data_IF_777685912636
#
_entry.id   IF_777685912636
#
_cell.length_a   1.000
_cell.length_b   1.000
_cell.length_c   1.000
_cell.angle_alpha   90.00
_cell.angle_beta   90.00
_cell.angle_gamma   90.00
#
_symmetry.space_group_name_H-M   'P 1'
#
loop_
_entity.id
_entity.type
_entity.pdbx_description
1 polymer ?
#
# COMPACT_ATOMS: atom_id res chain seq x y z
N UNK A 1 37.54 -53.67 40.56
CA UNK A 1 36.76 -54.64 39.34
C UNK A 1 35.08 -54.11 39.40
N UNK A 2 34.20 -53.76 38.64
CA UNK A 2 34.69 -52.98 37.24
C UNK A 2 33.39 -51.85 37.39
N UNK A 3 33.89 -51.13 36.51
CA UNK A 3 33.07 -49.73 36.35
C UNK A 3 32.09 -50.22 35.44
N UNK A 4 30.73 -49.69 35.21
CA UNK A 4 29.67 -49.85 34.45
C UNK A 4 29.68 -48.99 34.04
N UNK A 5 30.07 -48.16 32.64
CA UNK A 5 30.00 -47.05 31.38
C UNK A 5 28.56 -47.63 30.99
N UNK A 6 28.21 -46.46 29.89
CA UNK A 6 27.16 -46.38 28.88
C UNK A 6 25.48 -46.97 29.60
N UNK A 7 25.00 -45.58 29.11
CA UNK A 7 24.35 -45.04 28.34
C UNK A 7 24.37 -43.25 28.08
N UNK A 8 25.06 -42.01 27.91
CA UNK A 8 24.94 -40.94 27.51
C UNK A 8 24.45 -41.15 25.63
N UNK A 9 23.98 -40.11 25.40
CA UNK A 9 23.07 -39.77 24.02
C UNK A 9 21.86 -41.08 23.69
N UNK A 10 20.81 -40.18 23.10
CA UNK A 10 20.62 -39.24 22.17
C UNK A 10 18.99 -38.36 22.67
N UNK A 11 18.87 -37.57 23.31
CA UNK A 11 17.37 -36.74 22.69
C UNK A 11 18.06 -35.09 22.30
N UNK A 12 18.72 -35.29 21.31
CA UNK A 12 18.86 -34.58 20.27
C UNK A 12 18.67 -34.84 18.64
N UNK A 13 17.97 -33.66 18.14
CA UNK A 13 17.61 -33.39 16.76
C UNK A 13 16.21 -34.47 16.70
N UNK A 14 15.41 -33.69 16.41
CA UNK A 14 14.36 -33.90 15.88
C UNK A 14 13.32 -32.55 15.79
N UNK A 15 14.30 -31.53 15.31
CA UNK A 15 13.93 -30.06 14.95
C UNK A 15 13.97 -30.63 13.48
N UNK A 16 12.91 -30.97 12.72
CA UNK A 16 13.02 -31.27 11.42
C UNK A 16 12.24 -29.68 11.00
N UNK A 17 12.92 -29.05 10.37
CA UNK A 17 12.70 -27.50 9.90
C UNK A 17 11.12 -27.73 9.17
N UNK A 18 10.02 -27.55 9.62
CA UNK A 18 8.80 -27.66 9.30
C UNK A 18 8.76 -26.90 7.90
N UNK A 19 9.12 -27.12 6.00
CA UNK A 19 9.10 -26.61 5.51
C UNK A 19 7.93 -25.36 5.45
N UNK A 20 8.08 -24.51 5.60
CA UNK A 20 7.28 -23.37 5.34
C UNK A 20 6.00 -23.61 4.11
N UNK A 21 4.60 -23.97 4.19
CA UNK A 21 4.33 -24.17 2.43
C UNK A 21 3.41 -23.26 2.49
N UNK A 22 3.12 -22.57 1.58
CA UNK A 22 2.40 -21.27 1.93
C UNK A 22 1.77 -20.93 -0.33
N UNK A 23 0.26 -20.41 -0.03
CA UNK A 23 0.07 -19.82 -1.31
C UNK A 23 0.69 -18.57 -1.91
N UNK A 24 1.25 -18.58 -2.95
CA UNK A 24 2.23 -17.66 -3.88
C UNK A 24 0.96 -16.66 -4.61
N UNK A 25 1.47 -15.26 -3.86
CA UNK A 25 0.47 -14.29 -4.61
C UNK A 25 1.41 -13.40 -5.51
N UNK A 26 1.33 -12.98 -6.91
CA UNK A 26 1.81 -12.18 -7.93
C UNK A 26 1.27 -10.81 -7.77
N UNK A 27 1.83 -9.92 -7.54
CA UNK A 27 1.19 -8.54 -7.91
C UNK A 27 1.99 -7.28 -7.86
N UNK A 28 1.52 -6.55 -8.78
CA UNK A 28 2.04 -5.36 -9.81
C UNK A 28 1.02 -4.90 -10.68
N UNK A 29 2.19 -3.70 -11.23
CA UNK A 29 1.72 -3.21 -12.69
C UNK A 29 1.91 -4.07 -13.66
N UNK A 30 1.92 -3.30 -14.85
CA UNK A 30 2.08 -3.74 -16.24
C UNK A 30 3.92 -3.14 -16.63
N UNK A 31 4.42 -3.63 -17.59
CA UNK A 31 5.71 -2.97 -17.72
C UNK A 31 5.38 -1.44 -19.12
N UNK A 32 5.99 -0.96 -18.36
CA UNK A 32 5.49 0.48 -19.45
C UNK A 32 4.55 1.16 -18.42
N UNK A 33 4.01 0.84 -17.69
CA UNK A 33 3.34 1.84 -17.09
C UNK A 33 3.51 3.13 -17.02
N UNK A 34 2.41 4.66 -17.11
CA UNK A 34 3.03 5.60 -16.77
C UNK A 34 2.53 5.61 -14.77
N UNK A 35 3.58 5.78 -14.52
CA UNK A 35 2.78 5.86 -12.76
C UNK A 35 3.68 7.04 -12.51
N UNK A 36 3.07 8.11 -12.10
CA UNK A 36 3.18 9.68 -11.67
C UNK A 36 3.15 9.90 -10.32
N UNK A 37 3.83 11.32 -10.18
CA UNK A 37 3.46 12.45 -8.83
C UNK A 37 2.30 13.08 -9.20
N UNK A 38 1.66 14.06 -8.30
CA UNK A 38 0.41 14.92 -8.78
C UNK A 38 1.02 15.85 -9.41
N UNK A 39 2.12 16.07 -10.00
CA UNK A 39 2.99 17.39 -10.78
C UNK A 39 2.93 16.57 -12.64
N UNK A 40 2.39 15.14 -12.36
CA UNK A 40 2.92 14.39 -13.69
C UNK A 40 4.26 13.87 -13.94
N UNK A 41 5.36 13.65 -12.83
CA UNK A 41 6.67 13.30 -12.81
C UNK A 41 7.19 12.25 -12.68
N UNK A 42 7.81 11.70 -13.14
CA UNK A 42 8.01 9.76 -12.83
C UNK A 42 8.36 9.86 -10.99
N UNK A 43 7.12 8.71 -10.93
CA UNK A 43 8.02 8.62 -8.96
C UNK A 43 9.59 8.07 -8.90
N UNK A 44 10.00 8.59 -7.96
CA UNK A 44 10.98 8.49 -7.75
C UNK A 44 11.35 6.71 -6.37
N UNK A 45 12.50 6.72 -5.86
CA UNK A 45 13.04 5.91 -4.83
C UNK A 45 12.59 6.50 -3.54
N UNK A 46 11.45 7.66 -3.30
CA UNK A 46 10.96 8.02 -2.17
C UNK A 46 9.74 7.49 -2.24
N UNK A 47 8.75 6.92 -3.20
CA UNK A 47 8.03 6.28 -3.04
C UNK A 47 8.16 4.68 -2.46
N UNK A 48 7.10 4.56 -1.68
CA UNK A 48 6.80 3.05 -1.30
C UNK A 48 5.78 2.02 -1.82
N UNK A 49 6.24 1.13 -2.24
CA UNK A 49 4.78 0.57 -2.64
C UNK A 49 4.57 -1.12 -1.80
N UNK A 50 2.94 -0.82 -1.16
CA UNK A 50 3.14 -1.77 -0.50
C UNK A 50 1.56 -2.29 -0.68
N UNK A 51 1.41 -3.92 -0.70
CA UNK A 51 0.00 -4.61 -0.93
C UNK A 51 0.23 -4.51 1.03
N UNK A 52 -0.99 -5.02 0.77
CA UNK A 52 -1.64 -4.83 2.47
C UNK A 52 -3.48 -4.77 2.36
N UNK A 53 -3.53 -4.65 3.56
CA UNK A 53 -5.33 -4.77 4.31
C UNK A 53 -5.12 -3.75 5.74
N UNK A 54 -6.02 -2.77 5.60
CA UNK A 54 -6.34 -2.12 7.11
C UNK A 54 -6.78 -3.40 7.89
N UNK A 55 -6.31 -3.08 9.17
CA UNK A 55 -6.89 -4.04 10.40
C UNK A 55 -8.23 -4.01 10.30
N UNK A 56 -8.59 -5.41 11.16
CA UNK A 56 -10.01 -5.45 11.76
C UNK A 56 -11.17 -4.36 12.24
N UNK A 57 -12.19 -3.89 11.26
CA UNK A 57 -13.03 -3.27 11.59
C UNK A 57 -12.37 -1.91 12.00
N UNK A 58 -11.29 -1.61 10.76
CA UNK A 58 -11.50 -0.43 9.90
C UNK A 58 -12.09 -0.30 8.92
N UNK A 59 -12.84 0.93 8.49
CA UNK A 59 -12.82 0.82 6.82
C UNK A 59 -12.17 2.29 6.41
N UNK A 60 -11.29 2.44 5.77
CA UNK A 60 -11.12 3.24 4.94
C UNK A 60 -11.88 4.24 4.00
N UNK A 61 -11.77 5.60 4.48
CA UNK A 61 -12.79 6.85 3.78
C UNK A 61 -11.84 7.82 3.83
N UNK A 62 -12.48 9.10 3.11
CA UNK A 62 -11.85 10.14 2.95
C UNK A 62 -11.69 10.54 4.41
N UNK A 63 -12.88 10.90 5.43
CA UNK A 63 -13.05 11.11 6.65
C UNK A 63 -12.14 10.55 7.59
N UNK A 64 -11.11 9.78 7.55
CA UNK A 64 -10.69 9.20 8.46
C UNK A 64 -9.21 8.62 7.88
N UNK A 65 -8.33 10.15 6.59
CA UNK A 65 -7.09 9.48 6.36
C UNK A 65 -6.03 9.75 7.60
N UNK A 66 -5.93 10.00 8.10
CA UNK A 66 -5.33 10.49 9.30
C UNK A 66 -4.90 9.31 9.94
N UNK A 67 -5.83 8.22 10.15
CA UNK A 67 -6.05 7.24 11.02
C UNK A 67 -4.98 6.09 9.70
N UNK A 68 -5.43 6.18 8.71
CA UNK A 68 -4.78 5.26 8.02
C UNK A 68 -3.65 4.51 8.10
N UNK A 69 -2.06 5.25 8.42
CA UNK A 69 -0.97 4.43 8.05
C UNK A 69 -1.02 3.72 9.90
N UNK A 70 -2.01 4.21 10.62
CA UNK A 70 -2.31 3.89 12.27
C UNK A 70 -3.02 2.30 12.03
N UNK A 71 -3.70 2.55 10.89
CA UNK A 71 -4.81 0.69 10.84
C UNK A 71 -4.06 -0.03 10.10
N UNK A 72 -2.97 0.63 8.76
CA UNK A 72 -2.05 -0.20 8.04
C UNK A 72 -1.81 -1.13 8.06
N UNK A 73 -1.40 -2.57 8.03
CA UNK A 73 -0.93 -3.75 8.10
C UNK A 73 -0.35 -4.06 6.80
N UNK A 74 1.03 -4.14 6.05
CA UNK A 74 1.62 -4.13 5.43
C UNK A 74 1.59 -5.89 5.54
N UNK A 75 1.24 -6.67 3.87
CA UNK A 75 1.70 -8.17 3.57
C UNK A 75 2.86 -8.15 3.09
N UNK A 76 3.03 -6.98 2.01
CA UNK A 76 3.98 -7.69 0.92
C UNK A 76 4.93 -6.12 1.06
N UNK A 77 5.67 -5.99 0.35
CA UNK A 77 6.56 -4.73 -0.60
C UNK A 77 7.04 -4.81 -1.96
N UNK A 78 7.07 -3.99 -2.63
CA UNK A 78 7.43 -3.93 -3.78
C UNK A 78 8.33 -2.99 -4.34
N UNK A 79 9.94 -3.15 -4.72
CA UNK A 79 10.77 -2.04 -5.79
C UNK A 79 9.70 -1.44 -6.63
N UNK A 80 10.26 -0.06 -6.86
CA UNK A 80 9.94 0.58 -7.96
C UNK A 80 10.94 0.29 -8.92
N UNK A 81 10.62 -0.05 -10.27
CA UNK A 81 11.22 -0.29 -11.56
C UNK A 81 11.27 1.07 -12.41
N UNK A 82 11.46 2.31 -11.97
CA UNK A 82 11.32 3.98 -13.13
C UNK A 82 12.36 4.00 -13.85
N UNK A 83 11.93 4.39 -15.18
CA UNK A 83 13.03 5.17 -15.68
C UNK A 83 13.12 6.68 -15.57
N UNK A 84 14.49 6.97 -14.60
CA UNK A 84 14.15 8.51 -14.39
C UNK A 84 14.45 9.32 -15.49
N UNK A 85 15.16 8.87 -16.29
CA UNK A 85 15.71 9.59 -17.27
C UNK A 85 14.89 9.79 -18.82
N UNK A 86 13.98 10.46 -19.26
CA UNK A 86 13.64 10.53 -20.18
C UNK A 86 14.58 10.19 -21.27
N UNK A 87 14.97 8.65 -21.63
CA UNK A 87 14.97 8.20 -23.24
C UNK A 87 14.17 9.16 -23.74
N UNK A 88 13.89 9.42 -25.06
CA UNK A 88 13.31 10.39 -26.26
C UNK A 88 11.79 9.38 -26.15
N UNK A 89 11.70 8.37 -25.79
CA UNK A 89 10.58 7.10 -26.04
C UNK A 89 9.43 7.47 -24.64
N UNK A 90 9.62 8.52 -24.05
CA UNK A 90 8.27 8.57 -22.69
C UNK A 90 8.83 8.09 -21.23
N UNK A 91 8.04 8.65 -20.29
CA UNK A 91 7.98 8.30 -18.73
C UNK A 91 7.40 6.68 -18.45
N UNK A 92 8.44 5.96 -18.06
CA UNK A 92 7.78 4.68 -17.94
C UNK A 92 8.21 3.76 -16.65
N UNK A 93 7.19 2.86 -15.88
CA UNK A 93 8.06 2.34 -14.59
C UNK A 93 7.09 1.32 -14.55
N UNK A 94 7.41 0.51 -13.66
CA UNK A 94 6.55 -0.93 -13.13
C UNK A 94 6.77 -1.21 -11.84
N UNK A 95 6.13 -2.14 -11.03
CA UNK A 95 6.67 -2.40 -9.43
C UNK A 95 5.82 -3.96 -9.83
N UNK A 96 6.91 -4.62 -9.45
CA UNK A 96 6.09 -6.41 -9.08
C UNK A 96 6.79 -6.85 -7.87
N UNK A 97 6.08 -7.96 -7.42
CA UNK A 97 6.38 -8.76 -6.21
C UNK A 97 5.69 -10.14 -6.16
N UNK A 98 6.20 -11.53 -5.95
CA UNK A 98 6.15 -12.60 -5.55
C UNK A 98 6.20 -13.04 -3.90
N UNK A 99 5.23 -13.08 -3.50
CA UNK A 99 5.32 -13.61 -2.13
C UNK A 99 4.37 -14.62 -1.66
N UNK A 100 4.95 -15.34 -0.47
CA UNK A 100 3.36 -16.46 -0.17
C UNK A 100 3.13 -16.27 1.18
N UNK A 101 1.84 -16.59 0.77
CA UNK A 101 0.90 -16.54 2.19
C UNK A 101 0.80 -17.92 3.18
N UNK A 102 1.31 -17.68 4.14
CA UNK A 102 1.87 -18.75 5.17
C UNK A 102 0.35 -19.69 6.09
N UNK A 103 0.45 -20.60 6.16
CA UNK A 103 -0.44 -21.60 6.39
C UNK A 103 -1.24 -20.96 7.83
N UNK A 104 -0.46 -19.84 8.67
CA UNK A 104 -1.04 -18.96 9.76
C UNK A 104 -2.29 -17.62 9.12
N UNK A 105 -2.00 -17.51 7.69
CA UNK A 105 -2.64 -16.55 7.04
C UNK A 105 -1.88 -15.35 6.67
N UNK A 106 -0.38 -15.48 8.08
CA UNK A 106 0.52 -14.35 7.25
C UNK A 106 1.19 -14.38 6.00
N UNK A 107 2.62 -13.43 6.15
CA UNK A 107 3.22 -13.45 5.13
C UNK A 107 4.57 -13.85 5.19
N UNK A 108 5.24 -14.20 4.18
CA UNK A 108 6.70 -14.82 4.46
C UNK A 108 7.56 -13.08 4.04
N UNK A 109 7.13 -12.32 3.69
CA UNK A 109 7.39 -11.26 3.00
C UNK A 109 8.51 -10.33 4.37
N UNK A 110 9.68 -9.73 3.77
CA UNK A 110 10.25 -9.50 5.28
C UNK A 110 9.69 -7.96 5.65
N UNK A 111 8.64 -7.41 4.71
CA UNK A 111 8.14 -6.21 4.98
C UNK A 111 6.77 -6.25 5.80
N UNK A 112 6.48 -7.63 5.91
CA UNK A 112 5.27 -7.95 7.19
C UNK A 112 4.91 -7.53 8.33
N UNK A 113 3.99 -6.28 8.62
CA UNK A 113 4.14 -5.57 9.54
C UNK A 113 4.32 -6.42 11.33
N UNK A 114 4.66 -6.36 11.99
CA UNK A 114 5.40 -7.06 12.55
C UNK A 114 4.05 -7.01 13.78
N UNK A 115 3.71 -8.80 14.19
CA UNK A 115 2.03 -9.27 15.12
C UNK A 115 1.07 -8.36 14.20
N UNK A 116 0.92 -8.44 12.97
CA UNK A 116 -0.02 -8.52 11.99
C UNK A 116 -0.97 -9.94 11.97
N UNK A 117 -2.48 -9.83 11.98
CA UNK A 117 -2.64 -11.07 12.32
C UNK A 117 -2.92 -11.71 11.11
N UNK A 118 -3.56 -12.82 10.80
CA UNK A 118 -4.06 -13.67 9.62
C UNK A 118 -5.08 -12.36 8.62
N UNK A 119 -4.16 -12.65 7.44
CA UNK A 119 -4.65 -11.84 6.11
C UNK A 119 -6.16 -12.77 5.56
N UNK A 120 -6.11 -13.42 5.90
CA UNK A 120 -7.40 -14.40 5.32
C UNK A 120 -8.63 -13.77 4.94
N UNK A 121 -9.24 -13.91 3.65
CA UNK A 121 -10.74 -13.84 3.76
C UNK A 121 -11.01 -11.72 3.61
N UNK A 122 -10.00 -10.79 4.33
CA UNK A 122 -9.62 -9.80 3.75
C UNK A 122 -9.39 -9.03 2.58
N UNK A 123 -10.01 -8.13 2.27
CA UNK A 123 -9.73 -6.93 1.13
C UNK A 123 -8.04 -6.61 0.75
N UNK A 124 -7.79 -7.31 -0.03
CA UNK A 124 -6.28 -6.44 -0.78
C UNK A 124 -6.02 -4.72 -0.85
N UNK A 125 -5.17 -4.16 -0.95
CA UNK A 125 -5.38 -2.94 -1.19
C UNK A 125 -3.87 -2.88 -1.53
N UNK A 126 -3.52 -2.10 -2.77
CA UNK A 126 -2.04 -1.57 -3.00
C UNK A 126 -2.11 0.09 -2.77
N UNK A 127 -1.14 0.34 -2.12
CA UNK A 127 -0.80 1.80 -0.74
C UNK A 127 0.40 2.16 -1.67
N UNK A 128 0.53 2.83 -2.50
CA UNK A 128 1.60 3.82 -2.93
C UNK A 128 1.72 5.13 -2.35
N UNK A 129 2.49 5.40 -1.70
CA UNK A 129 2.67 6.79 -0.97
C UNK A 129 4.49 7.28 -0.67
N UNK A 130 4.73 8.34 -0.16
CA UNK A 130 5.78 9.15 0.14
C UNK A 130 6.19 9.33 1.49
N UNK A 131 5.00 9.21 2.03
CA UNK A 131 4.75 9.81 3.83
C UNK A 131 3.66 8.97 4.44
N UNK A 132 3.88 9.05 5.90
CA UNK A 132 2.87 8.46 6.71
C UNK A 132 1.46 9.07 6.85
N UNK A 133 2.12 10.67 7.42
CA UNK A 133 0.92 11.52 7.90
C UNK A 133 0.81 12.18 6.51
N UNK A 134 -1.22 12.62 6.35
CA UNK A 134 -1.56 13.42 5.31
C UNK A 134 -1.13 14.84 5.10
N UNK A 135 -0.35 15.36 5.72
CA UNK A 135 0.32 16.69 5.24
C UNK A 135 1.22 17.30 3.85
N UNK A 136 0.87 18.24 3.69
CA UNK A 136 1.76 19.11 2.65
C UNK A 136 2.60 18.45 2.32
N UNK A 137 3.06 18.20 0.72
CA UNK A 137 3.77 17.36 0.03
C UNK A 137 3.95 15.42 0.21
N UNK A 138 2.96 15.29 0.97
CA UNK A 138 2.68 14.06 1.01
C UNK A 138 2.11 13.74 0.05
N UNK A 139 2.53 12.63 -0.77
CA UNK A 139 1.56 12.11 -1.96
C UNK A 139 1.07 10.61 -1.92
N UNK A 140 0.26 10.33 -2.13
CA UNK A 140 -0.58 8.88 -1.87
C UNK A 140 -1.10 8.52 -3.29
N UNK A 141 -1.56 7.24 -3.44
CA UNK A 141 -2.51 6.20 -4.53
C UNK A 141 -2.95 4.98 -3.17
N UNK A 142 -4.24 5.04 -3.01
CA UNK A 142 -4.59 3.91 -2.45
C UNK A 142 -5.83 3.13 -3.26
N UNK A 143 -5.60 1.75 -4.03
CA UNK A 143 -6.26 1.25 -5.05
C UNK A 143 -6.94 -0.21 -4.45
N UNK A 144 -7.76 -0.65 -4.99
CA UNK A 144 -8.26 -2.18 -5.00
C UNK A 144 -8.59 -2.02 -6.19
N UNK A 145 -8.76 -3.85 -6.49
CA UNK A 145 -10.02 -3.92 -7.09
C UNK A 145 -11.66 -5.00 -6.00
N UNK A 146 -12.43 -5.25 -6.12
CA UNK A 146 -13.24 -6.08 -5.48
C UNK A 146 -13.01 -7.32 -5.53
N UNK A 147 -12.68 -7.88 -6.26
CA UNK A 147 -11.83 -9.04 -6.44
C UNK A 147 -10.69 -9.60 -5.55
N UNK A 148 -10.08 -8.86 -5.53
CA UNK A 148 -8.49 -8.74 -4.40
C UNK A 148 -9.19 -9.06 -3.33
N UNK A 149 -9.53 -10.44 -2.54
CA UNK A 149 -9.14 -10.84 -1.41
C UNK A 149 -8.12 -11.87 -1.14
N UNK A 150 -7.50 -11.63 0.04
CA UNK A 150 -6.58 -12.44 0.27
C UNK A 150 -7.23 -14.01 0.31
N UNK A 151 -6.11 -15.04 0.24
CA UNK A 151 -6.91 -16.41 -0.23
C UNK A 151 -6.98 -16.99 1.39
N UNK A 152 -7.92 -18.08 1.71
CA UNK A 152 -8.20 -18.76 2.89
C UNK A 152 -6.68 -19.22 3.05
N UNK A 153 -5.97 -19.20 4.09
CA UNK A 153 -4.54 -20.05 4.95
C UNK A 153 -5.61 -21.39 5.13
N UNK A 154 -4.12 -21.94 3.96
CA UNK A 154 -4.25 -23.69 3.80
C UNK A 154 -3.01 -24.27 4.51
N UNK A 155 -3.51 -24.25 6.08
CA UNK A 155 -2.63 -25.23 6.54
C UNK A 155 -2.02 -26.98 6.17
N UNK A 156 -3.11 -27.55 5.02
CA UNK A 156 -2.24 -28.49 4.36
C UNK A 156 -1.39 -28.37 3.02
N UNK A 157 -1.56 -26.49 2.35
CA UNK A 157 -0.80 -26.65 1.72
C UNK A 157 -0.62 -27.52 0.24
N UNK A 158 -1.08 -27.52 -0.73
CA UNK A 158 -0.94 -28.13 -1.59
C UNK A 158 -2.38 -28.77 -2.46
N UNK A 159 -2.84 -27.88 -2.82
CA UNK A 159 -3.38 -27.98 -4.18
C UNK A 159 -2.06 -27.00 -5.46
N UNK A 160 -2.04 -28.15 -6.45
CA UNK A 160 -1.54 -27.34 -7.41
C UNK A 160 -2.42 -26.21 -8.40
N UNK A 161 -3.08 -25.86 -7.64
CA UNK A 161 -3.37 -24.13 -7.62
C UNK A 161 -2.25 -23.67 -8.48
N UNK A 162 -2.90 -22.81 -9.61
CA UNK A 162 -1.91 -21.47 -9.97
C UNK A 162 -1.61 -20.18 -9.26
N UNK A 163 -0.85 -19.80 -8.63
CA UNK A 163 0.02 -18.32 -8.56
C UNK A 163 -1.56 -17.67 -8.53
N UNK A 164 -1.44 -16.71 -7.67
CA UNK A 164 -2.83 -16.17 -7.75
C UNK A 164 -2.14 -14.93 -7.91
N UNK A 165 -2.46 -14.18 -9.04
CA UNK A 165 -2.34 -13.09 -10.02
C UNK A 165 -3.11 -12.02 -9.48
N UNK A 166 -2.29 -10.78 -9.07
CA UNK A 166 -3.26 -9.40 -8.72
C UNK A 166 -2.53 -8.40 -9.53
N UNK A 167 -2.68 -7.98 -10.50
CA UNK A 167 -2.41 -7.07 -11.77
C UNK A 167 -3.26 -5.80 -11.73
N UNK A 168 -2.88 -4.31 -11.58
CA UNK A 168 -2.96 -3.21 -12.13
C UNK A 168 -4.28 -3.15 -12.66
N UNK A 169 -3.77 -4.64 -14.19
CA UNK A 169 -4.96 -4.01 -15.18
C UNK A 169 -6.11 -5.13 -15.58
N UNK A 170 -5.82 -5.53 -13.57
CA UNK A 170 -7.46 -6.24 -13.41
C UNK A 170 -8.87 -5.01 -12.90
N UNK A 171 -7.81 -3.93 -12.57
CA UNK A 171 -8.74 -2.55 -12.04
C UNK A 171 -9.79 -2.14 -12.90
N UNK A 172 -11.07 -2.54 -12.65
CA UNK A 172 -12.16 -2.48 -13.51
C UNK A 172 -12.25 -0.39 -13.30
N UNK A 173 -13.15 -0.07 -14.29
CA UNK A 173 -13.61 1.49 -14.55
C UNK A 173 -14.46 2.13 -13.62
N UNK A 174 -14.65 0.89 -12.40
CA UNK A 174 -15.53 1.21 -11.44
C UNK A 174 -15.40 1.21 -10.31
N UNK A 175 -13.72 0.47 -10.05
CA UNK A 175 -13.13 -0.12 -9.33
C UNK A 175 -12.46 1.25 -9.06
N UNK A 176 -13.14 2.57 -8.20
CA UNK A 176 -12.71 3.85 -7.71
C UNK A 176 -11.69 4.10 -6.88
N UNK A 177 -10.40 4.38 -7.21
CA UNK A 177 -9.39 4.24 -5.77
C UNK A 177 -9.99 5.23 -4.79
N UNK A 178 -9.44 5.16 -3.62
CA UNK A 178 -10.04 5.91 -2.23
C UNK A 178 -8.86 7.30 -1.92
N UNK A 179 -8.03 7.05 -2.87
CA UNK A 179 -7.20 8.22 -2.95
C UNK A 179 -6.44 7.95 -4.43
N UNK A 180 -5.74 9.42 -4.74
CA UNK A 180 -4.85 9.36 -6.05
C UNK A 180 -6.25 8.95 -7.54
N UNK A 181 -5.43 8.75 -8.82
CA UNK A 181 -5.91 7.86 -9.53
C UNK A 181 -5.38 6.74 -10.12
N UNK A 182 -5.84 6.20 -10.99
CA UNK A 182 -6.11 4.76 -12.27
C UNK A 182 -6.71 5.25 -13.19
N UNK A 183 -6.04 4.58 -14.83
CA UNK A 183 -6.89 4.85 -15.75
C UNK A 183 -7.42 5.59 -15.95
N UNK A 184 -7.18 6.73 -15.19
CA UNK A 184 -8.41 8.51 -15.44
C UNK A 184 -9.55 8.28 -14.67
N UNK A 185 -9.48 7.42 -13.83
CA UNK A 185 -10.52 7.20 -12.70
C UNK A 185 -9.97 7.28 -10.88
N UNK A 186 -10.43 8.72 -11.30
CA UNK A 186 -10.00 9.94 -9.88
C UNK A 186 -10.85 9.17 -8.87
N UNK A 187 -10.21 9.14 -7.87
CA UNK A 187 -10.81 9.25 -5.82
C UNK A 187 -10.36 10.56 -5.51
N UNK A 188 -10.05 10.70 -4.25
CA UNK A 188 -10.33 11.79 -3.25
C UNK A 188 -8.27 12.13 -3.13
N UNK A 189 -8.38 13.60 -3.13
CA UNK A 189 -7.24 13.96 -2.70
C UNK A 189 -7.12 15.27 -4.13
N UNK A 190 -5.56 15.93 -4.22
CA UNK A 190 -5.60 16.66 -4.89
C UNK A 190 -4.56 16.65 -6.21
N UNK A 191 -4.46 17.15 -7.59
CA UNK A 191 -3.33 16.97 -8.23
C UNK A 191 -3.41 18.50 -9.05
N UNK A 192 -2.28 18.53 -9.56
CA UNK A 192 -1.85 19.94 -10.20
C UNK A 192 -2.25 20.20 -12.02
N UNK A 193 -1.59 19.05 -12.55
CA UNK A 193 -1.54 18.25 -13.86
C UNK A 193 -2.12 17.24 -14.13
N UNK A 194 -3.27 17.40 -14.81
CA UNK A 194 -4.41 16.57 -15.31
C UNK A 194 -3.60 15.96 -16.75
N UNK A 195 -3.87 14.57 -16.66
CA UNK A 195 -3.62 13.83 -17.73
C UNK A 195 -4.20 12.37 -17.66
N UNK A 196 -3.98 11.42 -18.52
CA UNK A 196 -4.37 10.31 -18.80
C UNK A 196 -2.82 9.37 -18.52
N UNK A 197 -3.01 9.30 -17.24
CA UNK A 197 -2.24 8.48 -16.89
C UNK A 197 -2.74 6.93 -16.24
N UNK A 198 -1.81 5.66 -16.09
CA UNK A 198 -2.18 4.72 -15.41
C UNK A 198 -2.12 4.67 -14.04
N UNK A 199 -1.56 5.35 -13.68
CA UNK A 199 -1.49 5.53 -11.98
C UNK A 199 -1.08 6.99 -11.69
N UNK A 200 -1.78 7.61 -10.63
CA UNK A 200 -1.25 9.14 -10.26
C UNK A 200 -1.72 9.26 -8.79
N UNK A 201 -0.19 9.42 -8.35
CA UNK A 201 -0.73 9.99 -6.60
C UNK A 201 -1.17 11.34 -6.87
N UNK A 202 -1.95 11.50 -5.41
CA UNK A 202 -2.16 12.67 -5.22
C UNK A 202 -2.05 13.58 -3.80
N UNK A 203 -1.55 14.81 -3.76
CA UNK A 203 -1.21 15.13 -2.69
C UNK A 203 -2.52 15.74 -1.86
N UNK A 204 -2.03 16.12 -0.50
CA UNK A 204 -2.66 16.81 0.24
C UNK A 204 -2.21 18.34 0.47
N UNK A 205 -3.63 19.69 0.10
CA UNK A 205 -3.51 20.77 -0.01
C UNK A 205 -3.14 21.08 1.83
N UNK A 206 -2.69 21.66 2.35
CA UNK A 206 -2.76 22.66 2.91
C UNK A 206 -4.03 23.38 3.52
N UNK A 207 -5.05 22.79 4.75
CA UNK A 207 -6.18 23.45 4.84
C UNK A 207 -5.42 25.15 5.54
N UNK A 208 -5.99 26.27 4.64
CA UNK A 208 -6.06 27.41 5.16
C UNK A 208 -5.87 27.64 6.98
N UNK A 209 -4.86 27.64 7.71
CA UNK A 209 -4.98 27.25 8.72
C UNK A 209 -5.92 28.13 9.33
N UNK A 210 -6.87 27.47 10.38
CA UNK A 210 -8.11 28.15 10.97
C UNK A 210 -7.63 29.97 11.88
N UNK A 211 -6.05 29.51 11.96
CA UNK A 211 -5.73 31.20 12.38
C UNK A 211 -5.82 32.01 11.46
N UNK A 212 -5.28 31.95 10.29
CA UNK A 212 -5.23 32.44 8.60
C UNK A 212 -6.82 33.35 8.70
N UNK A 213 -7.96 31.94 8.56
CA UNK A 213 -9.54 32.64 8.83
C UNK A 213 -9.25 33.31 9.44
N UNK A 214 -9.56 33.08 10.75
CA UNK A 214 -9.38 34.04 11.96
C UNK A 214 -9.60 35.36 12.25
N UNK A 215 -7.71 35.58 11.34
CA UNK A 215 -7.22 36.38 10.95
C UNK A 215 -8.04 37.83 10.25
N UNK A 216 -8.48 36.74 8.87
CA UNK A 216 -8.73 37.21 7.98
C UNK A 216 -10.41 37.83 8.57
N UNK A 217 -11.21 36.78 8.99
CA UNK A 217 -12.47 37.17 9.51
C UNK A 217 -12.53 39.06 10.62
N UNK A 218 -11.15 38.49 11.18
CA UNK A 218 -11.28 40.35 12.07
C UNK A 218 -10.69 41.25 11.43
N UNK A 219 -9.77 40.82 10.24
CA UNK A 219 -9.20 42.20 9.65
C UNK A 219 -10.80 42.86 8.95
N UNK A 220 -12.21 41.71 8.28
CA UNK A 220 -12.89 42.32 7.37
C UNK A 220 -13.87 42.84 8.59
N UNK A 221 -14.13 42.47 10.01
CA UNK A 221 -14.56 43.22 11.16
C UNK A 221 -14.31 44.24 11.39
N UNK A 222 -12.83 44.51 11.66
CA UNK A 222 -12.32 46.26 12.12
C UNK A 222 -12.77 46.72 10.61
N UNK A 223 -12.43 46.46 9.39
CA UNK A 223 -12.67 47.29 8.18
C UNK A 223 -14.39 47.47 7.82
N UNK A 224 -15.33 46.95 8.40
CA UNK A 224 -16.87 47.38 8.33
C UNK A 224 -16.66 48.04 9.54
N UNK A 225 -16.51 48.34 10.75
CA UNK A 225 -16.60 48.97 11.59
C UNK A 225 -16.63 50.15 11.52
N UNK A 226 -14.44 50.59 11.24
CA UNK A 226 -14.26 51.50 10.27
C UNK A 226 -15.09 52.32 9.13
N UNK A 227 -15.75 51.69 8.82
CA UNK A 227 -16.57 52.39 7.17
C UNK A 227 -18.28 52.59 8.04
N UNK A 228 -18.61 52.09 8.54
CA UNK A 228 -20.09 52.23 9.88
C UNK A 228 -19.73 53.98 10.78
N UNK A 229 -18.31 53.97 10.94
CA UNK A 229 -18.26 55.25 12.22
C UNK A 229 -17.49 56.57 11.50
#
# INVERSE_FOLDING_TARGET
MKLSSSILTACLMWLAPMALFGQQINWGSSIYDDIVDSEAQVLDQTFIFQLGSFGSGFTPGEDNVSEWAANWEVFDEADYNGIETPADDGIWGYFTSTVNMEADGTSNSPALTPGAGSFEGRSAFVWIRNGDDPVEGTEWLLMRADSWIFPNADPDCCNNDLPLEWSMSDLAFDDVPLWGSQSGVAGSGEFTTTGSHTMQTFTFVPEPSTALLVALAGMVAVMRRRRDS
#
